data_IF_047785585743
#
_entry.id   IF_047785585743
#
_cell.length_a   1.000
_cell.length_b   1.000
_cell.length_c   1.000
_cell.angle_alpha   90.00
_cell.angle_beta   90.00
_cell.angle_gamma   90.00
#
_symmetry.space_group_name_H-M   'P 1'
#
loop_
_entity.id
_entity.type
_entity.pdbx_description
1 polymer ?
#
# COMPACT_ATOMS: atom_id res chain seq x y z
N UNK A 1 15.06 -7.21 -21.47
CA UNK A 1 16.40 -6.41 -21.86
C UNK A 1 15.55 -4.68 -20.88
N UNK A 2 14.55 -4.24 -21.86
CA UNK A 2 14.27 -2.99 -21.64
C UNK A 2 13.88 -2.74 -20.54
N UNK A 3 13.29 -3.02 -19.29
CA UNK A 3 13.02 -3.02 -18.07
C UNK A 3 14.48 -2.79 -17.20
N UNK A 4 15.41 -3.98 -17.73
CA UNK A 4 16.44 -3.81 -16.74
C UNK A 4 17.42 -2.68 -17.45
N UNK A 5 17.31 -2.29 -18.74
CA UNK A 5 18.30 -0.62 -19.00
C UNK A 5 17.42 0.50 -18.21
N UNK A 6 16.07 0.35 -18.40
CA UNK A 6 15.23 1.67 -17.97
C UNK A 6 15.47 1.84 -16.49
N UNK A 7 15.65 0.68 -15.69
CA UNK A 7 16.31 0.38 -14.16
C UNK A 7 17.75 1.29 -14.01
N UNK A 8 18.39 0.86 -15.33
CA UNK A 8 20.09 1.11 -15.24
C UNK A 8 20.26 2.58 -15.42
N UNK A 9 19.56 3.36 -16.70
CA UNK A 9 19.22 4.73 -16.73
C UNK A 9 18.88 5.64 -15.37
N UNK A 10 17.36 4.70 -14.30
CA UNK A 10 17.07 5.80 -13.53
C UNK A 10 18.16 5.65 -12.78
N UNK A 11 19.24 4.61 -11.92
CA UNK A 11 20.17 4.70 -11.27
C UNK A 11 21.44 5.44 -11.95
N UNK A 12 21.50 5.58 -12.89
CA UNK A 12 22.54 6.38 -13.52
C UNK A 12 22.55 7.72 -13.08
N UNK A 13 21.41 8.38 -13.55
CA UNK A 13 20.61 9.60 -13.58
C UNK A 13 20.15 10.11 -12.04
N UNK A 14 19.99 9.53 -10.61
CA UNK A 14 20.18 9.72 -9.64
C UNK A 14 21.75 9.64 -9.12
N UNK A 15 22.66 8.57 -9.65
CA UNK A 15 24.54 9.54 -9.58
C UNK A 15 24.41 10.23 -10.06
N UNK A 16 24.44 10.57 -11.03
CA UNK A 16 24.80 12.37 -11.73
C UNK A 16 24.00 13.40 -11.29
N UNK A 17 23.08 13.36 -10.08
CA UNK A 17 22.70 14.14 -9.71
C UNK A 17 23.53 14.98 -8.64
N UNK A 18 23.47 16.76 -8.98
CA UNK A 18 24.98 16.92 -7.65
C UNK A 18 24.71 17.01 -6.27
N UNK A 19 23.37 16.62 -5.97
CA UNK A 19 22.83 16.37 -4.55
C UNK A 19 23.95 15.08 -4.26
N UNK A 20 23.63 13.91 -4.95
CA UNK A 20 24.08 12.49 -4.51
C UNK A 20 25.17 12.25 -3.92
N UNK A 21 26.56 13.08 -4.15
CA UNK A 21 28.08 13.19 -3.42
C UNK A 21 27.60 14.18 -2.35
N UNK A 22 27.07 15.04 -2.17
CA UNK A 22 26.60 15.90 -1.05
C UNK A 22 25.50 14.76 0.24
N UNK A 23 25.15 14.25 0.03
CA UNK A 23 24.03 13.96 0.98
C UNK A 23 24.57 12.07 0.84
N UNK A 24 25.85 11.64 1.91
CA UNK A 24 26.40 10.47 2.14
C UNK A 24 25.21 10.46 3.40
N UNK A 25 25.62 11.40 4.08
CA UNK A 25 24.70 11.30 5.46
C UNK A 25 22.82 11.19 5.61
N UNK A 26 22.09 12.01 4.50
CA UNK A 26 21.00 12.02 4.46
C UNK A 26 20.25 10.79 3.77
N UNK A 27 21.51 9.60 3.15
CA UNK A 27 20.84 8.72 2.74
C UNK A 27 21.57 7.24 3.75
N UNK A 28 21.84 7.99 4.88
CA UNK A 28 21.94 7.08 6.37
C UNK A 28 20.81 7.21 7.04
N UNK A 29 20.19 8.26 6.93
CA UNK A 29 19.60 8.86 7.86
C UNK A 29 17.96 8.35 7.53
N UNK A 30 17.72 8.69 6.24
CA UNK A 30 16.87 7.62 5.07
C UNK A 30 16.44 5.91 5.36
N UNK A 31 18.06 5.35 5.57
CA UNK A 31 17.75 3.79 5.97
C UNK A 31 17.70 3.53 7.53
N UNK A 32 18.07 4.57 8.51
CA UNK A 32 17.67 4.67 10.04
C UNK A 32 16.58 5.17 10.01
N UNK A 33 16.06 5.88 9.42
CA UNK A 33 14.17 5.97 9.31
C UNK A 33 13.52 4.63 8.88
N UNK A 34 13.88 4.04 8.16
CA UNK A 34 12.94 2.91 7.40
C UNK A 34 13.11 1.71 8.65
N UNK A 35 14.19 1.65 8.79
CA UNK A 35 14.06 0.58 9.73
C UNK A 35 13.61 1.02 11.05
N UNK A 36 13.93 2.16 11.44
CA UNK A 36 12.75 2.91 12.87
C UNK A 36 11.46 2.58 12.59
N UNK A 37 10.88 3.19 11.50
CA UNK A 37 9.49 3.13 10.88
C UNK A 37 9.19 1.42 10.54
N UNK A 38 10.05 0.16 10.52
CA UNK A 38 9.78 -0.93 9.99
C UNK A 38 9.47 -1.74 11.50
N UNK A 39 10.54 -1.11 12.16
CA UNK A 39 10.25 -1.85 13.48
C UNK A 39 9.16 -1.40 14.36
N UNK A 40 8.68 0.16 14.24
CA UNK A 40 7.53 0.24 14.73
C UNK A 40 6.42 -0.26 14.20
N UNK A 41 6.49 -0.32 12.70
CA UNK A 41 5.06 -0.96 12.60
C UNK A 41 5.03 -2.33 12.76
N UNK A 42 5.95 -3.80 13.35
CA UNK A 42 6.33 -4.35 13.84
C UNK A 42 5.46 -4.44 15.20
N UNK A 43 6.20 -3.37 15.85
CA UNK A 43 6.01 -3.59 17.48
C UNK A 43 4.50 -3.16 17.47
N UNK A 44 3.85 -2.30 16.35
CA UNK A 44 1.92 -1.71 16.54
C UNK A 44 1.57 -3.43 15.87
N UNK A 45 2.24 -3.85 15.00
CA UNK A 45 1.16 -5.20 14.90
C UNK A 45 1.23 -6.40 15.96
N UNK A 46 2.27 -6.28 16.06
CA UNK A 46 2.26 -7.39 17.66
C UNK A 46 1.30 -6.79 18.64
N UNK A 47 1.61 -5.67 18.71
CA UNK A 47 0.57 -4.71 19.68
C UNK A 47 -0.82 -5.00 19.58
N UNK A 48 -1.51 -4.62 18.58
CA UNK A 48 -2.56 -5.12 17.50
C UNK A 48 -3.30 -6.30 18.56
N UNK A 49 -2.92 -7.77 17.32
CA UNK A 49 -2.65 -8.64 17.94
C UNK A 49 -3.16 -9.21 19.60
N UNK A 50 -2.14 -8.55 20.46
CA UNK A 50 -1.94 -8.89 21.71
C UNK A 50 -3.90 -8.06 22.39
N UNK A 51 -3.62 -6.79 21.82
CA UNK A 51 -4.88 -6.07 22.37
C UNK A 51 -6.10 -6.25 22.20
N UNK A 52 -6.57 -6.70 20.31
CA UNK A 52 -7.64 -7.23 19.90
C UNK A 52 -8.01 -8.84 20.69
N UNK A 53 -7.20 -9.89 21.16
CA UNK A 53 -7.70 -10.74 21.50
C UNK A 53 -7.74 -10.79 23.21
N UNK A 54 -7.32 -9.56 23.44
CA UNK A 54 -6.98 -9.33 24.87
C UNK A 54 -8.68 -8.72 25.48
N UNK A 55 -9.33 -8.01 24.67
CA UNK A 55 -10.75 -6.99 25.20
C UNK A 55 -11.26 -7.62 24.05
N UNK A 56 -10.82 -8.27 22.90
CA UNK A 56 -12.58 -9.03 22.23
C UNK A 56 -12.33 -10.31 22.40
N UNK A 57 -12.23 -11.34 23.43
CA UNK A 57 -11.87 -12.65 23.56
C UNK A 57 -12.67 -13.81 22.75
N UNK A 58 -13.89 -12.81 22.14
CA UNK A 58 -15.11 -13.90 21.70
C UNK A 58 -14.91 -13.50 20.51
N UNK A 59 -13.75 -12.80 19.52
CA UNK A 59 -14.41 -12.98 17.97
C UNK A 59 -12.59 -12.71 18.23
N UNK A 60 -12.66 -13.32 16.68
CA UNK A 60 -10.59 -13.80 16.08
C UNK A 60 -10.34 -12.53 15.96
N UNK A 61 -9.31 -12.04 16.15
CA UNK A 61 -8.68 -10.77 16.31
C UNK A 61 -8.54 -10.79 14.57
N UNK A 62 -8.42 -11.00 13.95
CA UNK A 62 -8.29 -11.25 12.27
C UNK A 62 -9.41 -10.82 11.42
N UNK A 63 -10.53 -10.99 12.34
CA UNK A 63 -11.67 -10.44 11.80
C UNK A 63 -11.65 -8.88 12.09
N UNK A 64 -11.70 -8.86 13.06
CA UNK A 64 -11.29 -7.15 13.46
C UNK A 64 -10.61 -5.95 13.09
N UNK A 65 -9.33 -7.05 12.86
CA UNK A 65 -8.41 -5.81 12.28
C UNK A 65 -8.85 -6.02 10.22
N UNK A 66 -9.67 -6.71 9.95
CA UNK A 66 -10.18 -6.92 8.66
C UNK A 66 -11.10 -6.31 8.47
N UNK A 67 -12.12 -5.92 9.24
CA UNK A 67 -13.33 -5.17 8.97
C UNK A 67 -12.67 -3.81 9.22
N UNK A 68 -11.45 -3.27 9.89
CA UNK A 68 -10.86 -1.83 10.01
C UNK A 68 -9.97 -1.48 8.87
N UNK A 69 -9.41 -2.58 7.87
CA UNK A 69 -8.62 -2.42 6.60
C UNK A 69 -9.06 -1.38 6.01
N UNK A 70 -10.42 -0.40 5.91
CA UNK A 70 -10.59 0.86 5.16
C UNK A 70 -10.03 1.89 5.94
N UNK A 71 -9.98 1.89 6.93
CA UNK A 71 -8.88 2.90 7.63
C UNK A 71 -7.11 2.95 7.73
N UNK A 72 -7.20 1.60 7.32
CA UNK A 72 -5.63 1.46 6.88
C UNK A 72 -5.38 2.01 5.58
N UNK A 73 -6.23 1.76 4.65
CA UNK A 73 -6.44 2.43 3.36
C UNK A 73 -6.32 4.22 3.51
N UNK A 74 -7.25 4.51 4.24
CA UNK A 74 -7.52 6.07 3.94
C UNK A 74 -5.93 6.37 4.81
N UNK A 75 -5.52 6.28 5.56
CA UNK A 75 -4.42 6.61 6.52
C UNK A 75 -3.25 6.41 5.50
N UNK A 76 -3.18 5.62 4.62
CA UNK A 76 -2.04 5.49 3.62
C UNK A 76 -2.65 6.39 2.81
N UNK A 77 -3.63 6.38 1.72
CA UNK A 77 -4.24 7.32 1.18
C UNK A 77 -3.14 8.90 1.39
N UNK A 78 -3.63 9.39 2.74
CA UNK A 78 -3.05 10.70 3.44
C UNK A 78 -2.09 10.80 3.60
N UNK A 79 -1.11 10.09 4.19
CA UNK A 79 0.77 9.59 4.25
C UNK A 79 1.21 9.65 3.38
N UNK A 80 0.68 9.01 2.13
CA UNK A 80 1.51 9.30 0.26
C UNK A 80 1.56 11.16 -0.23
N UNK A 81 0.59 11.34 0.19
CA UNK A 81 0.43 12.92 -0.14
C UNK A 81 1.50 13.82 -0.11
N UNK A 82 2.85 13.86 1.16
CA UNK A 82 3.52 14.57 1.40
C UNK A 82 4.87 13.81 1.14
N UNK A 83 4.35 12.43 0.42
CA UNK A 83 5.97 11.97 0.81
C UNK A 83 6.07 10.84 -0.74
N UNK A 84 5.04 10.75 -1.63
CA UNK A 84 5.16 10.17 -2.80
C UNK A 84 5.15 11.05 -3.60
N UNK A 85 6.84 10.88 -4.68
CA UNK A 85 6.18 11.39 -5.90
C UNK A 85 5.33 10.84 -7.09
N UNK A 86 4.75 12.13 -7.92
CA UNK A 86 3.87 11.53 -8.69
C UNK A 86 4.76 10.86 -10.39
N UNK A 87 3.89 9.95 -11.10
CA UNK A 87 5.03 9.54 -12.11
C UNK A 87 5.22 10.44 -13.34
N UNK A 88 5.05 11.52 -13.23
CA UNK A 88 4.53 12.46 -14.22
C UNK A 88 6.33 13.49 -13.47
N UNK A 89 7.01 13.22 -12.12
CA UNK A 89 8.00 14.07 -11.96
C UNK A 89 9.12 12.71 -12.06
N UNK A 90 8.79 11.46 -12.81
CA UNK A 90 9.76 10.59 -12.71
C UNK A 90 10.02 10.25 -14.10
N UNK A 91 8.97 10.35 -14.80
CA UNK A 91 9.20 10.49 -16.79
C UNK A 91 10.19 10.98 -17.19
N UNK A 92 10.71 12.17 -16.80
CA UNK A 92 11.60 13.25 -16.95
C UNK A 92 13.19 12.28 -17.69
N UNK A 93 13.80 11.69 -16.98
CA UNK A 93 14.87 11.19 -17.27
C UNK A 93 14.72 10.45 -18.63
N UNK A 94 13.54 9.86 -19.21
CA UNK A 94 13.18 9.00 -19.79
C UNK A 94 12.56 9.44 -20.87
N UNK A 95 12.24 10.65 -21.24
CA UNK A 95 11.75 11.60 -21.91
C UNK A 95 13.09 11.77 -23.32
N UNK A 96 14.48 11.01 -22.89
CA UNK A 96 15.43 11.52 -23.99
C UNK A 96 15.70 10.30 -24.83
N UNK A 97 14.64 9.14 -24.23
CA UNK A 97 14.89 7.63 -24.77
C UNK A 97 14.30 7.53 -25.96
N UNK A 98 14.50 6.60 -27.29
CA UNK A 98 13.82 6.77 -27.99
C UNK A 98 13.11 4.89 -27.66
N UNK A 99 11.99 5.57 -26.87
CA UNK A 99 11.20 4.10 -26.18
C UNK A 99 9.89 4.91 -26.47
N UNK A 100 8.88 3.85 -26.66
CA UNK A 100 7.51 3.98 -26.62
C UNK A 100 6.92 4.94 -25.67
N UNK A 101 6.30 5.91 -25.39
CA UNK A 101 5.67 6.58 -23.70
C UNK A 101 5.04 5.50 -23.31
N UNK A 102 4.08 4.39 -23.99
CA UNK A 102 3.59 3.36 -23.07
C UNK A 102 4.39 2.22 -21.95
N UNK A 103 5.16 2.21 -22.74
CA UNK A 103 6.45 1.35 -22.26
C UNK A 103 6.64 1.80 -20.76
N UNK A 104 7.29 3.04 -21.05
CA UNK A 104 7.63 4.08 -19.79
C UNK A 104 7.02 3.96 -18.74
N UNK A 105 5.45 4.14 -19.21
CA UNK A 105 4.44 4.17 -18.30
C UNK A 105 4.69 3.17 -17.83
N UNK A 106 4.10 1.79 -18.32
CA UNK A 106 3.76 0.32 -18.10
C UNK A 106 4.99 0.50 -16.48
N UNK A 107 6.19 0.67 -17.15
CA UNK A 107 7.49 0.51 -16.43
C UNK A 107 7.23 1.45 -15.33
N UNK A 108 6.94 2.39 -15.06
CA UNK A 108 6.92 3.38 -13.79
C UNK A 108 5.63 2.40 -12.67
N UNK A 109 4.41 2.18 -13.71
CA UNK A 109 3.48 1.71 -13.02
C UNK A 109 4.16 0.54 -12.36
N UNK A 110 4.72 -0.43 -12.72
CA UNK A 110 5.33 -2.04 -12.58
C UNK A 110 6.03 -1.58 -11.12
N UNK A 111 7.32 -0.84 -11.40
CA UNK A 111 7.58 0.08 -10.02
C UNK A 111 6.92 0.73 -9.12
N UNK A 112 5.92 1.26 -9.20
CA UNK A 112 5.19 1.85 -8.05
C UNK A 112 4.71 0.52 -7.24
N UNK A 113 4.09 -0.67 -8.02
CA UNK A 113 3.79 -1.57 -7.09
C UNK A 113 4.73 -2.13 -6.19
N UNK A 114 6.30 -2.20 -6.69
CA UNK A 114 7.10 -2.06 -5.66
C UNK A 114 7.69 -1.77 -4.99
N UNK A 115 7.05 -0.70 -4.47
CA UNK A 115 7.40 0.67 -3.78
C UNK A 115 7.61 0.00 -2.44
N UNK A 116 8.68 0.95 -1.56
CA UNK A 116 8.90 1.19 0.23
C UNK A 116 7.13 1.47 0.72
N UNK A 117 6.20 2.04 -0.30
CA UNK A 117 4.78 2.39 0.33
C UNK A 117 4.14 1.56 0.51
N UNK A 118 4.11 0.47 -0.33
CA UNK A 118 3.27 -0.78 -0.71
C UNK A 118 3.92 -1.61 0.39
N UNK A 119 5.21 -2.19 0.96
CA UNK A 119 6.02 -2.88 1.66
C UNK A 119 5.99 -2.70 2.77
N UNK A 120 5.98 -1.12 3.42
CA UNK A 120 5.76 -0.83 4.81
C UNK A 120 4.56 -1.23 5.33
N UNK A 121 3.56 -1.52 4.82
CA UNK A 121 2.47 -2.18 5.80
C UNK A 121 2.59 -3.60 5.83
N UNK A 122 3.21 -4.40 4.88
CA UNK A 122 3.70 -5.49 5.51
C UNK A 122 4.22 -5.90 6.93
N UNK A 123 5.34 -4.70 7.39
CA UNK A 123 6.29 -5.06 8.72
C UNK A 123 4.46 -4.98 9.51
N UNK A 124 3.43 -4.72 9.53
CA UNK A 124 2.45 -4.63 10.38
C UNK A 124 1.67 -5.88 10.24
N UNK A 125 1.15 -6.11 8.90
CA UNK A 125 0.71 -6.87 8.73
C UNK A 125 0.73 -8.52 8.58
N UNK A 126 2.09 -8.93 8.25
CA UNK A 126 2.96 -10.05 8.30
C UNK A 126 2.69 -10.79 10.22
N UNK A 127 3.46 -9.46 10.68
CA UNK A 127 3.80 -10.30 12.61
C UNK A 127 2.47 -10.26 13.35
N UNK A 128 1.23 -9.62 12.76
CA UNK A 128 -0.14 -9.67 12.79
C UNK A 128 -1.14 -10.79 13.05
N UNK A 129 -0.34 -11.28 11.48
CA UNK A 129 -1.14 -12.62 10.80
C UNK A 129 -0.25 -13.59 11.61
N UNK A 130 0.97 -13.98 11.83
CA UNK A 130 1.41 -14.78 12.10
C UNK A 130 1.48 -15.17 13.73
N UNK A 131 0.65 -13.78 14.46
CA UNK A 131 -0.07 -14.01 15.74
C UNK A 131 -1.47 -14.59 15.85
N UNK A 132 -2.07 -14.54 14.88
CA UNK A 132 -3.43 -14.24 14.79
C UNK A 132 -4.10 -15.33 13.56
N UNK A 133 -3.35 -15.18 12.25
CA UNK A 133 -3.89 -15.91 11.42
C UNK A 133 -3.25 -17.43 11.71
N UNK A 134 -2.11 -17.54 12.13
CA UNK A 134 -1.12 -19.04 11.77
C UNK A 134 -1.33 -20.17 12.63
N UNK A 135 -2.27 -19.75 14.05
CA UNK A 135 -2.95 -20.90 14.75
C UNK A 135 -3.96 -21.50 14.18
N UNK A 136 -4.57 -20.95 13.12
CA UNK A 136 -5.61 -21.25 12.29
C UNK A 136 -5.53 -22.19 11.20
N UNK A 137 -4.81 -21.68 10.16
CA UNK A 137 -4.38 -21.39 9.18
C UNK A 137 -2.92 -21.92 8.57
N UNK A 138 -2.33 -22.03 9.54
CA UNK A 138 -0.80 -22.20 9.37
C UNK A 138 -0.09 -21.17 8.81
N UNK A 139 0.92 -21.73 8.15
CA UNK A 139 1.96 -20.67 7.34
C UNK A 139 1.72 -20.43 5.84
N UNK A 140 0.78 -20.93 5.33
CA UNK A 140 0.01 -20.97 4.14
C UNK A 140 -0.73 -19.48 4.26
N UNK A 141 -1.67 -19.52 5.41
CA UNK A 141 -2.82 -19.02 5.67
C UNK A 141 -2.05 -17.72 5.79
N UNK A 142 -0.38 -16.87 6.07
CA UNK A 142 -0.13 -16.29 6.79
C UNK A 142 0.54 -15.31 5.29
N UNK A 143 0.78 -16.50 4.39
CA UNK A 143 1.67 -16.37 3.02
C UNK A 143 0.83 -15.40 2.34
N UNK A 144 -0.69 -16.16 2.13
CA UNK A 144 -1.97 -16.33 1.30
C UNK A 144 -2.02 -14.50 1.45
N UNK A 145 -2.57 -14.15 2.72
CA UNK A 145 -3.04 -13.06 3.41
C UNK A 145 -2.26 -12.36 3.16
N UNK A 146 -0.78 -11.96 3.59
CA UNK A 146 0.31 -10.96 3.19
C UNK A 146 0.42 -10.46 1.88
N UNK A 147 0.24 -11.80 0.78
CA UNK A 147 0.20 -11.44 -0.78
C UNK A 147 -0.94 -10.62 -0.76
N UNK A 148 -2.17 -10.84 -0.07
CA UNK A 148 -3.30 -10.10 -0.40
C UNK A 148 -3.26 -8.46 0.04
N UNK A 149 -2.91 -8.87 1.32
CA UNK A 149 -2.58 -7.18 1.78
C UNK A 149 -1.71 -6.37 0.81
N UNK A 150 -0.64 -7.05 0.60
CA UNK A 150 0.43 -6.65 -0.33
C UNK A 150 -0.62 -5.47 -1.42
N UNK A 151 -1.14 -6.67 -2.55
CA UNK A 151 -2.33 -6.11 -3.58
C UNK A 151 -2.94 -5.20 -3.35
N UNK A 152 -3.40 -5.10 -1.91
CA UNK A 152 -4.77 -4.09 -1.44
C UNK A 152 -3.75 -2.97 -1.19
N UNK A 153 -2.53 -2.79 -1.11
CA UNK A 153 -1.28 -1.43 -0.85
C UNK A 153 -1.67 -1.46 -1.95
N UNK A 154 -1.11 -1.97 -2.87
CA UNK A 154 -0.85 -1.89 -4.63
C UNK A 154 -2.22 -1.07 -5.41
N UNK A 155 -3.20 -1.82 -5.19
CA UNK A 155 -4.45 -0.90 -5.19
C UNK A 155 -4.33 0.23 -4.83
N UNK A 156 -4.67 0.53 -3.53
CA UNK A 156 -4.24 2.01 -3.13
C UNK A 156 -3.36 2.95 -3.48
N UNK A 157 -2.75 2.41 -3.81
CA UNK A 157 -1.04 3.16 -4.53
C UNK A 157 -1.52 3.77 -5.63
N UNK A 158 -1.95 2.55 -6.74
CA UNK A 158 -2.80 3.42 -7.98
C UNK A 158 -3.90 4.26 -8.00
N UNK A 159 -4.79 4.18 -6.92
CA UNK A 159 -5.91 5.23 -6.74
C UNK A 159 -5.07 6.52 -6.16
N UNK A 160 -4.27 6.05 -5.49
CA UNK A 160 -3.49 8.05 -4.68
C UNK A 160 -2.98 8.71 -6.09
N UNK A 161 -2.23 7.77 -7.16
CA UNK A 161 -2.07 8.02 -8.12
C UNK A 161 -3.07 8.76 -9.16
N UNK A 162 -3.38 7.87 -9.17
CA UNK A 162 -4.69 8.70 -10.17
C UNK A 162 -5.73 10.11 -9.62
N UNK A 163 -5.47 10.04 -8.23
CA UNK A 163 -6.63 11.16 -7.55
C UNK A 163 -4.91 12.53 -7.72
N UNK A 164 -3.80 11.67 -7.30
CA UNK A 164 -2.85 13.08 -7.91
C UNK A 164 -2.96 13.77 -8.86
N UNK A 165 -2.93 12.82 -9.92
CA UNK A 165 -2.39 12.76 -11.17
C UNK A 165 -3.71 14.22 -11.99
N UNK A 166 -5.30 13.83 -11.38
CA UNK A 166 -6.41 14.84 -11.68
C UNK A 166 -6.11 16.12 -10.86
N UNK A 167 -5.90 15.94 -9.62
CA UNK A 167 -5.60 16.91 -9.27
C UNK A 167 -4.33 17.87 -9.65
N UNK A 168 -3.67 17.66 -9.80
CA UNK A 168 -2.14 18.08 -10.74
C UNK A 168 -2.77 18.69 -12.19
N UNK A 169 -3.68 18.08 -12.94
CA UNK A 169 -4.11 19.07 -13.81
C UNK A 169 -5.44 20.13 -13.58
N UNK A 170 -6.07 19.55 -12.79
CA UNK A 170 -7.36 20.61 -12.20
C UNK A 170 -7.18 20.72 -10.77
N UNK A 171 -7.13 21.89 -9.31
CA UNK A 171 -7.02 21.66 -8.29
C UNK A 171 -8.82 21.24 -7.94
N UNK A 172 -9.56 21.08 -8.81
CA UNK A 172 -11.27 20.92 -8.39
C UNK A 172 -11.26 19.43 -8.26
N UNK A 173 -10.24 18.77 -8.81
CA UNK A 173 -10.49 16.96 -8.39
C UNK A 173 -10.58 16.28 -7.53
N UNK A 174 -9.78 17.52 -6.70
CA UNK A 174 -9.79 17.43 -5.26
C UNK A 174 -11.16 17.10 -4.13
N UNK A 175 -12.38 17.10 -4.75
CA UNK A 175 -13.55 16.70 -4.57
C UNK A 175 -13.93 15.35 -4.60
N UNK A 176 -13.03 14.69 -5.76
CA UNK A 176 -13.08 13.38 -6.06
C UNK A 176 -12.88 12.29 -4.83
N UNK A 177 -11.57 12.41 -4.07
CA UNK A 177 -11.29 11.67 -2.97
C UNK A 177 -11.89 12.30 -1.82
N UNK A 178 -12.26 13.52 -1.38
CA UNK A 178 -13.49 13.85 -0.86
C UNK A 178 -14.69 13.28 -0.75
N UNK A 179 -15.10 13.28 -1.62
CA UNK A 179 -16.51 12.62 -1.83
C UNK A 179 -16.98 11.09 -1.59
N UNK A 180 -15.55 10.06 -2.00
CA UNK A 180 -15.19 8.81 -1.75
C UNK A 180 -15.05 8.67 -0.18
N UNK A 181 -14.18 9.01 0.03
CA UNK A 181 -13.89 9.04 2.02
C UNK A 181 -14.65 10.00 2.67
N UNK A 182 -15.57 10.68 2.39
CA UNK A 182 -16.85 11.35 3.16
C UNK A 182 -18.29 10.09 3.08
N UNK A 183 -18.61 9.59 1.63
CA UNK A 183 -19.09 8.95 1.33
C UNK A 183 -18.63 7.29 2.27
N UNK A 184 -17.70 7.01 2.13
CA UNK A 184 -17.18 5.95 2.71
C UNK A 184 -17.52 6.14 4.66
N UNK A 185 -16.93 7.33 5.18
CA UNK A 185 -17.28 7.90 6.48
C UNK A 185 -18.54 7.60 6.81
N UNK A 186 -19.74 8.12 5.77
CA UNK A 186 -21.27 8.10 5.91
C UNK A 186 -21.44 6.79 6.12
N UNK A 187 -21.33 5.47 5.44
CA UNK A 187 -21.35 4.12 5.53
C UNK A 187 -20.89 3.42 6.75
N UNK A 188 -19.99 3.80 6.85
CA UNK A 188 -19.67 3.23 8.49
C UNK A 188 -20.47 2.92 9.22
N UNK A 189 -20.98 4.87 9.65
CA UNK A 189 -21.32 5.37 10.88
C UNK A 189 -22.89 5.08 10.60
N UNK A 190 -23.82 4.71 9.14
CA UNK A 190 -24.60 4.36 9.69
C UNK A 190 -24.54 2.92 10.48
N UNK A 191 -25.40 2.88 11.46
CA UNK A 191 -25.17 1.88 12.26
C UNK A 191 -26.22 0.35 11.29
N UNK A 192 -27.06 0.60 10.04
CA UNK A 192 -27.88 -0.63 9.87
C UNK A 192 -27.02 -1.70 8.50
N UNK A 193 -25.91 -0.87 8.29
CA UNK A 193 -25.75 -1.27 7.01
C UNK A 193 -24.58 -2.60 7.31
N UNK A 194 -23.18 -1.98 7.87
CA UNK A 194 -22.42 -2.80 8.46
C UNK A 194 -21.73 -3.28 7.37
N UNK A 195 -21.79 -2.99 6.07
CA UNK A 195 -21.91 -3.44 4.41
C UNK A 195 -20.22 -3.17 3.96
N UNK A 196 -19.44 -1.95 4.65
CA UNK A 196 -18.21 -1.85 4.15
C UNK A 196 -17.56 -2.49 4.98
N UNK A 197 -17.74 -2.72 6.43
CA UNK A 197 -16.75 -3.83 7.34
C UNK A 197 -17.13 -4.62 7.20
N UNK A 198 -18.05 -5.56 6.65
CA UNK A 198 -18.58 -6.71 5.93
C UNK A 198 -17.79 -7.04 5.13
N UNK A 199 -17.38 -6.30 4.01
CA UNK A 199 -16.63 -6.28 2.71
C UNK A 199 -15.39 -6.65 2.93
N UNK A 200 -14.57 -5.63 3.88
CA UNK A 200 -13.48 -6.04 3.80
C UNK A 200 -13.14 -7.10 5.26
N UNK A 201 -13.93 -7.50 5.63
CA UNK A 201 -13.99 -8.53 6.78
C UNK A 201 -14.15 -10.23 5.87
N UNK A 202 -14.76 -10.19 4.61
CA UNK A 202 -15.15 -11.02 4.25
C UNK A 202 -13.37 -11.03 3.03
N UNK A 203 -13.37 -10.01 2.65
CA UNK A 203 -11.88 -9.67 1.71
C UNK A 203 -11.10 -10.23 2.30
N UNK A 204 -10.80 -10.00 3.31
CA UNK A 204 -9.84 -10.18 4.36
C UNK A 204 -9.83 -11.95 4.75
N UNK A 205 -10.49 -12.58 4.99
CA UNK A 205 -11.03 -13.60 4.97
C UNK A 205 -10.48 -14.91 3.82
N UNK A 206 -10.96 -13.96 2.08
CA UNK A 206 -10.77 -14.38 1.06
C UNK A 206 -8.98 -14.26 0.83
N UNK A 207 -8.94 -13.56 1.53
CA UNK A 207 -7.23 -13.73 1.27
C UNK A 207 -6.33 -15.15 2.54
N UNK A 208 -6.87 -15.11 3.64
CA UNK A 208 -6.76 -16.37 4.46
C UNK A 208 -6.70 -17.38 3.66
N UNK A 209 -7.99 -17.85 3.15
CA UNK A 209 -8.37 -19.01 2.40
C UNK A 209 -7.70 -18.69 1.19
N UNK A 210 -6.70 -18.30 0.91
CA UNK A 210 -6.25 -18.34 -0.95
C UNK A 210 -7.48 -18.07 -1.42
N UNK A 211 -8.50 -17.60 -1.77
CA UNK A 211 -9.70 -17.53 -2.71
C UNK A 211 -8.99 -16.62 -3.52
N UNK A 212 -9.25 -17.45 -5.38
CA UNK A 212 -9.18 -16.51 -6.04
C UNK A 212 -9.82 -15.67 -6.71
N UNK A 213 -10.81 -15.52 -6.37
CA UNK A 213 -11.75 -14.55 -6.49
C UNK A 213 -11.39 -13.36 -6.01
N UNK A 214 -10.92 -13.01 -4.73
CA UNK A 214 -10.72 -12.04 -4.05
C UNK A 214 -9.66 -11.61 -4.35
N UNK A 215 -8.63 -12.36 -4.86
CA UNK A 215 -7.30 -11.76 -5.72
C UNK A 215 -7.41 -11.10 -6.89
N UNK A 216 -8.40 -11.75 -7.50
CA UNK A 216 -8.82 -11.55 -9.20
C UNK A 216 -9.23 -10.28 -9.34
N UNK A 217 -10.32 -10.09 -7.85
CA UNK A 217 -10.86 -9.30 -7.95
C UNK A 217 -10.49 -7.67 -7.61
N UNK A 218 -9.47 -7.88 -6.67
CA UNK A 218 -8.19 -6.46 -6.20
C UNK A 218 -7.41 -6.49 -7.57
N UNK A 219 -6.72 -7.24 -8.12
CA UNK A 219 -6.30 -7.37 -9.42
C UNK A 219 -7.06 -6.62 -10.36
N UNK A 220 -8.28 -6.88 -10.69
CA UNK A 220 -9.34 -6.38 -11.81
C UNK A 220 -8.91 -4.61 -11.46
N UNK A 221 -8.99 -4.73 -9.85
CA UNK A 221 -9.25 -3.06 -10.01
C UNK A 221 -8.34 -2.05 -9.61
N UNK A 222 -6.76 -2.91 -9.76
CA UNK A 222 -5.68 -2.23 -9.79
C UNK A 222 -5.56 -1.81 -11.32
#
# INVERSE_FOLDING_TARGET
MLFNELRLHGKLAAKRHPMYEKNKIGKYIMYASFIFWGAYFIFIGIGLAKAISTEVPNMEAYHILNSGLIFALALDFVIRFPFQKTPTQEVKPYLLLPVKRSRILDFLLLRHGLSSFNLIWLFLFVPFAALTVFPFYGISGVLTYSIGIWLLMVFNGYWYLLCRTLINEHIWWVVLPIVVYSGIAIAIFIPKTGFISNFFMNLGEGYIEGNLLAYLGTLAAT
#
